data_IF_225792645579
#
_entry.id   IF_225792645579
#
_cell.length_a   1.000
_cell.length_b   1.000
_cell.length_c   1.000
_cell.angle_alpha   90.00
_cell.angle_beta   90.00
_cell.angle_gamma   90.00
#
_symmetry.space_group_name_H-M   'P 1'
#
loop_
_entity.id
_entity.type
_entity.pdbx_description
1 polymer ?
#
# COMPACT_ATOMS: atom_id res chain seq x y z
N UNK A 1 3.40 1.64 -1.53
CA UNK A 1 3.52 2.65 -1.56
C UNK A 1 4.12 3.55 -1.46
N UNK A 2 4.79 3.85 -2.81
CA UNK A 2 5.70 5.00 -3.03
C UNK A 2 5.15 6.84 -3.60
N UNK A 3 6.05 7.27 -2.83
CA UNK A 3 5.70 8.87 -3.00
C UNK A 3 5.84 8.89 -4.73
N UNK A 4 4.95 10.10 -5.02
CA UNK A 4 5.55 10.72 -6.14
C UNK A 4 6.01 11.58 -6.57
N UNK A 5 6.53 12.17 -5.36
CA UNK A 5 7.91 13.24 -5.38
C UNK A 5 9.01 12.45 -5.59
N UNK A 6 10.48 13.01 -6.15
CA UNK A 6 11.23 12.32 -6.29
C UNK A 6 12.15 12.54 -5.34
N UNK A 7 11.92 13.48 -3.91
CA UNK A 7 12.71 13.92 -3.09
C UNK A 7 12.70 13.03 -1.43
N UNK A 8 11.55 12.71 -1.41
CA UNK A 8 10.83 11.53 -0.51
C UNK A 8 11.59 9.73 -0.91
N UNK A 9 12.61 9.67 0.10
CA UNK A 9 13.24 8.14 0.09
C UNK A 9 12.04 7.14 0.67
N UNK A 10 11.92 6.23 -0.74
CA UNK A 10 10.94 5.30 -0.93
C UNK A 10 11.17 4.24 0.04
N UNK A 11 12.17 3.46 0.74
CA UNK A 11 12.53 3.04 1.98
C UNK A 11 12.04 3.39 3.11
N UNK A 12 11.71 4.70 3.56
CA UNK A 12 11.44 5.39 4.60
C UNK A 12 9.71 5.10 4.64
N UNK A 13 9.49 5.45 3.67
CA UNK A 13 7.59 5.39 3.23
C UNK A 13 7.13 3.85 3.64
N UNK A 14 7.82 2.85 2.72
CA UNK A 14 7.79 1.64 3.91
C UNK A 14 7.86 0.94 4.81
N UNK A 15 9.63 1.69 5.40
CA UNK A 15 9.86 1.20 7.02
C UNK A 15 8.46 1.93 7.90
N UNK A 16 7.78 3.46 7.80
CA UNK A 16 7.09 3.46 8.56
C UNK A 16 5.14 2.75 8.48
N UNK A 17 5.74 2.40 7.16
CA UNK A 17 4.07 1.90 6.86
C UNK A 17 4.20 0.61 7.78
N UNK A 18 5.15 -0.06 7.73
CA UNK A 18 5.11 -1.59 8.39
C UNK A 18 5.50 -0.83 9.83
N UNK A 19 6.06 -0.41 10.27
CA UNK A 19 6.44 -0.20 11.85
C UNK A 19 4.89 0.44 12.14
N UNK A 20 4.05 0.93 11.88
CA UNK A 20 3.20 1.79 11.90
C UNK A 20 1.41 1.23 11.73
N UNK A 21 1.86 -0.38 11.23
CA UNK A 21 0.52 -0.91 10.92
C UNK A 21 -0.48 0.05 10.00
N UNK A 22 0.09 0.68 9.39
CA UNK A 22 -0.54 1.41 8.08
C UNK A 22 -0.24 1.49 6.61
N UNK A 23 -1.52 1.35 5.87
CA UNK A 23 -0.80 1.64 4.36
C UNK A 23 -1.74 3.21 3.74
N UNK A 24 -1.23 3.40 2.60
CA UNK A 24 -1.29 5.05 2.10
C UNK A 24 -0.47 5.28 0.90
N UNK A 25 -0.29 6.23 0.96
CA UNK A 25 0.03 7.47 0.22
C UNK A 25 -0.09 8.66 -0.07
N UNK A 26 0.77 9.77 -0.27
CA UNK A 26 0.80 10.98 -0.56
C UNK A 26 0.21 12.29 -1.20
N UNK A 27 -0.32 12.93 -0.92
CA UNK A 27 -0.69 14.27 -0.90
C UNK A 27 -1.12 15.11 -0.09
N UNK A 28 -1.61 16.38 -0.58
CA UNK A 28 -1.95 17.56 -0.08
C UNK A 28 -3.46 16.94 0.77
N UNK A 29 -3.95 17.65 1.95
CA UNK A 29 -5.10 17.16 2.70
C UNK A 29 -6.54 17.80 2.05
N UNK A 30 -6.52 18.85 0.99
CA UNK A 30 -7.33 19.02 0.66
C UNK A 30 -6.32 19.82 -1.19
N UNK A 31 -6.38 18.32 -2.11
CA UNK A 31 -6.15 18.52 -3.43
C UNK A 31 -6.78 19.36 -3.77
N UNK A 32 -6.59 20.13 -4.58
CA UNK A 32 -6.98 20.88 -5.54
C UNK A 32 -7.10 19.92 -6.86
N UNK A 33 -6.03 18.86 -7.67
CA UNK A 33 -6.05 17.90 -8.20
C UNK A 33 -7.19 17.10 -8.39
N UNK A 34 -8.19 16.76 -9.15
CA UNK A 34 -9.13 15.85 -9.38
C UNK A 34 -8.71 14.45 -9.26
N UNK A 35 -7.37 14.11 -9.77
CA UNK A 35 -7.30 13.26 -9.68
C UNK A 35 -6.58 12.04 -8.34
N UNK A 36 -5.59 13.48 -7.28
CA UNK A 36 -5.96 13.17 -5.98
C UNK A 36 -7.33 13.13 -5.54
N UNK A 37 -8.33 13.51 -5.87
CA UNK A 37 -9.34 13.85 -4.77
C UNK A 37 -10.28 12.52 -5.18
N UNK A 38 -10.23 12.09 -6.10
CA UNK A 38 -11.11 10.72 -6.82
C UNK A 38 -9.83 9.76 -6.36
N UNK A 39 -8.56 9.56 -5.71
CA UNK A 39 -8.16 8.76 -5.41
C UNK A 39 -8.67 8.51 -4.25
N UNK A 40 -8.61 9.31 -3.01
CA UNK A 40 -8.66 9.59 -1.93
C UNK A 40 -10.35 8.73 -1.43
N UNK A 41 -11.20 9.04 -2.30
CA UNK A 41 -12.32 8.93 -2.58
C UNK A 41 -12.75 7.20 -2.46
N UNK A 42 -11.90 6.78 -3.68
CA UNK A 42 -11.58 5.36 -3.84
C UNK A 42 -11.10 4.53 -2.71
N UNK A 43 -10.14 5.32 -1.81
CA UNK A 43 -9.44 5.04 -0.83
C UNK A 43 -10.12 4.59 0.56
N UNK A 44 -10.76 5.87 0.74
CA UNK A 44 -11.71 5.75 1.50
C UNK A 44 -12.71 4.64 1.61
N UNK A 45 -13.34 4.28 0.26
CA UNK A 45 -14.50 3.04 -0.15
C UNK A 45 -13.65 2.02 0.06
N UNK A 46 -12.82 1.30 0.35
CA UNK A 46 -12.19 -0.09 0.23
C UNK A 46 -12.70 -0.48 1.40
N UNK A 47 -12.83 -1.89 1.18
CA UNK A 47 -14.02 -2.69 2.48
C UNK A 47 -12.73 -2.96 3.44
N UNK A 48 -12.57 -2.92 4.18
CA UNK A 48 -11.97 -3.56 5.19
C UNK A 48 -11.55 -5.01 5.37
N UNK A 49 -10.66 -5.60 5.78
CA UNK A 49 -10.50 -6.71 5.24
C UNK A 49 -9.50 -6.96 4.08
N UNK A 50 -9.90 -5.93 3.16
CA UNK A 50 -9.30 -5.92 1.65
C UNK A 50 -7.54 -6.23 2.18
N UNK A 51 -7.15 -7.44 0.86
CA UNK A 51 -5.60 -7.34 0.65
C UNK A 51 -4.80 -6.32 0.24
N UNK A 52 -3.57 -5.66 0.56
CA UNK A 52 -2.43 -4.68 0.04
C UNK A 52 -1.37 -5.47 -0.05
N UNK A 53 -0.97 -5.06 -1.25
CA UNK A 53 0.41 -5.53 -1.48
C UNK A 53 1.74 -4.16 -2.26
N UNK A 54 2.84 -4.61 -1.35
CA UNK A 54 3.83 -3.28 -1.64
C UNK A 54 5.08 -3.93 -2.19
N UNK A 55 6.21 -3.12 -2.44
CA UNK A 55 7.63 -4.02 -2.22
C UNK A 55 8.37 -3.12 -1.93
N UNK A 56 9.21 -3.25 -1.38
CA UNK A 56 10.59 -2.61 -0.50
C UNK A 56 11.56 -2.45 -1.66
N UNK A 57 12.88 -1.79 -1.31
CA UNK A 57 14.15 -1.43 -1.79
C UNK A 57 14.56 -2.29 -2.11
N UNK A 58 14.58 -3.60 -1.05
CA UNK A 58 15.36 -4.85 -1.58
C UNK A 58 14.97 -5.66 -2.63
N UNK A 59 13.17 -4.98 -3.01
CA UNK A 59 12.69 -5.75 -3.94
C UNK A 59 11.56 -7.09 -3.51
N UNK A 60 11.62 -7.09 -2.18
CA UNK A 60 10.90 -7.81 -1.53
C UNK A 60 9.30 -7.57 -1.35
N UNK A 61 8.55 -8.38 -0.97
CA UNK A 61 6.79 -7.93 -1.52
C UNK A 61 6.22 -7.92 -0.03
N UNK A 62 5.87 -7.22 0.37
CA UNK A 62 4.60 -7.27 1.85
C UNK A 62 3.19 -7.26 1.55
N UNK A 63 2.70 -8.47 2.18
CA UNK A 63 0.91 -9.11 2.08
C UNK A 63 0.41 -7.81 3.37
N UNK A 64 -0.48 -7.18 3.33
CA UNK A 64 -0.95 -6.40 4.38
C UNK A 64 -2.52 -6.60 4.16
N UNK A 65 -3.52 -6.27 5.72
CA UNK A 65 -4.57 -6.74 5.38
C UNK A 65 -5.21 -5.14 5.71
N UNK A 66 -6.60 -4.14 5.12
CA UNK A 66 -6.48 -3.61 5.54
C UNK A 66 -7.63 -3.67 6.88
N UNK A 67 -7.59 -2.93 8.16
CA UNK A 67 -8.49 -3.31 9.45
C UNK A 67 -8.87 -1.89 9.71
N UNK A 68 -9.07 -0.76 9.28
CA UNK A 68 -9.46 0.28 9.83
C UNK A 68 -9.85 1.53 8.57
N UNK A 69 -10.55 2.73 9.41
CA UNK A 69 -11.15 4.01 8.45
C UNK A 69 -9.86 4.34 7.90
N UNK A 70 -10.20 5.04 6.70
CA UNK A 70 -9.33 6.19 6.34
C UNK A 70 -8.98 7.37 7.60
N UNK A 71 -8.05 7.95 7.49
CA UNK A 71 -7.42 9.40 8.17
C UNK A 71 -6.34 10.16 7.59
N UNK A 72 -6.38 11.08 7.28
CA UNK A 72 -5.04 11.89 7.44
C UNK A 72 -4.09 12.37 8.21
N UNK A 73 -2.98 11.65 8.21
CA UNK A 73 -2.26 11.77 9.55
C UNK A 73 -1.52 13.21 8.86
N UNK A 74 -1.37 13.97 10.12
CA UNK A 74 -0.67 15.20 9.91
C UNK A 74 0.44 15.46 10.91
N UNK A 75 1.12 14.60 11.15
CA UNK A 75 2.22 14.08 11.84
C UNK A 75 3.51 14.61 10.78
N UNK A 76 4.63 15.56 11.66
CA UNK A 76 5.45 16.05 10.60
C UNK A 76 6.43 14.47 10.40
N UNK A 77 6.61 13.45 11.41
CA UNK A 77 7.11 11.87 10.24
C UNK A 77 6.28 11.64 8.93
N UNK A 78 5.16 11.59 9.71
CA UNK A 78 4.21 11.19 8.17
C UNK A 78 4.20 12.35 6.71
N UNK A 79 4.29 13.56 7.23
CA UNK A 79 4.71 14.68 5.99
C UNK A 79 6.26 14.37 5.35
N UNK A 80 7.11 14.21 6.41
CA UNK A 80 8.64 14.05 5.95
C UNK A 80 8.56 12.31 4.83
N UNK A 81 7.81 11.55 4.50
CA UNK A 81 7.89 10.46 4.17
C UNK A 81 7.13 10.11 3.33
N UNK A 82 5.95 11.31 3.44
CA UNK A 82 4.51 11.62 2.37
C UNK A 82 4.26 10.39 2.65
N UNK A 83 3.46 9.98 3.87
CA UNK A 83 2.99 9.23 3.94
C UNK A 83 1.36 9.54 4.72
N UNK A 84 0.67 10.24 4.33
CA UNK A 84 -0.47 10.97 4.31
C UNK A 84 -1.75 10.79 5.19
N UNK A 85 -2.27 10.29 3.20
CA UNK A 85 -3.40 9.50 3.71
C UNK A 85 -3.43 8.21 3.85
N UNK A 86 -3.84 7.76 4.83
CA UNK A 86 -3.48 6.71 5.16
C UNK A 86 -5.20 6.00 5.78
N UNK A 87 -4.78 4.23 6.04
CA UNK A 87 -5.64 3.78 6.81
C UNK A 87 -4.61 2.59 7.57
N UNK A 88 -5.57 1.57 8.64
CA UNK A 88 -4.76 1.08 9.57
C UNK A 88 -4.68 -0.40 8.33
N UNK A 89 -3.62 -0.84 9.14
CA UNK A 89 -2.81 -2.24 8.19
C UNK A 89 -2.61 -3.34 8.89
N UNK A 90 -2.37 -4.25 9.18
CA UNK A 90 -1.95 -5.85 9.27
C UNK A 90 -1.15 -5.74 8.47
N UNK A 91 0.03 -5.95 8.64
CA UNK A 91 0.97 -6.67 7.72
C UNK A 91 1.74 -8.14 8.28
N UNK A 92 1.81 -8.90 7.50
CA UNK A 92 2.51 -10.51 7.23
C UNK A 92 3.74 -9.59 8.28
N UNK A 93 4.62 -10.43 9.24
CA UNK A 93 5.82 -10.13 9.95
C UNK A 93 6.88 -10.20 8.84
N UNK A 94 7.45 -10.96 8.06
CA UNK A 94 7.80 -10.78 7.07
C UNK A 94 7.44 -11.01 5.90
N UNK A 95 8.69 -10.26 5.20
CA UNK A 95 8.20 -10.03 3.45
C UNK A 95 8.74 -11.51 2.77
N UNK A 96 7.65 -11.30 1.85
CA UNK A 96 7.87 -12.50 0.84
C UNK A 96 8.51 -12.64 -0.83
N UNK A 97 9.46 -13.78 -0.73
CA UNK A 97 10.26 -13.21 -2.22
C UNK A 97 9.21 -13.38 -3.37
N UNK A 98 9.61 -13.12 -4.60
CA UNK A 98 8.75 -13.18 -5.86
C UNK A 98 7.83 -14.02 -6.38
N UNK A 99 8.90 -15.28 -5.80
CA UNK A 99 7.92 -17.27 -6.05
C UNK A 99 7.21 -17.29 -5.53
N UNK A 100 7.14 -16.23 -4.24
CA UNK A 100 6.11 -16.71 -3.26
C UNK A 100 4.61 -15.73 -3.73
N UNK A 101 4.93 -15.05 -4.47
CA UNK A 101 3.70 -13.86 -4.46
C UNK A 101 2.83 -14.18 -6.08
N UNK A 102 1.33 -14.02 -5.74
CA UNK A 102 0.51 -14.17 -7.02
C UNK A 102 0.93 -13.58 -8.12
N UNK A 103 1.54 -14.37 -9.16
CA UNK A 103 1.30 -13.93 -10.95
C UNK A 103 1.18 -12.41 -11.37
N UNK A 104 -0.09 -12.25 -10.84
CA UNK A 104 -0.94 -11.05 -10.80
C UNK A 104 -0.53 -9.88 -10.44
N UNK A 105 -0.01 -9.59 -9.18
CA UNK A 105 0.91 -8.92 -8.34
C UNK A 105 2.27 -8.45 -8.90
N UNK A 106 2.81 -9.63 -8.94
CA UNK A 106 4.33 -9.54 -9.98
C UNK A 106 4.24 -8.72 -11.19
N UNK A 107 3.33 -8.89 -11.59
CA UNK A 107 2.78 -8.46 -13.21
C UNK A 107 2.07 -6.99 -12.83
N UNK A 108 1.45 -7.04 -11.90
CA UNK A 108 1.01 -5.41 -11.94
C UNK A 108 2.49 -4.44 -11.17
N UNK A 109 3.28 -4.81 -10.69
CA UNK A 109 4.84 -4.07 -10.16
C UNK A 109 5.31 -3.82 -11.16
N UNK A 110 5.84 -4.70 -12.22
CA UNK A 110 6.56 -4.76 -13.69
C UNK A 110 6.08 -3.86 -14.38
N UNK A 111 4.52 -3.67 -14.65
CA UNK A 111 3.85 -2.65 -15.44
C UNK A 111 4.49 -0.77 -14.90
N UNK A 112 5.22 -0.75 -13.89
CA UNK A 112 5.21 0.41 -13.44
C UNK A 112 4.62 1.26 -12.99
N UNK A 113 3.50 0.79 -12.62
CA UNK A 113 1.91 1.19 -11.94
C UNK A 113 2.44 2.21 -11.06
N UNK A 114 1.24 3.23 -11.10
CA UNK A 114 0.96 4.36 -9.76
C UNK A 114 0.86 3.78 -8.46
N UNK A 115 0.84 4.75 -7.40
CA UNK A 115 0.55 4.12 -6.19
C UNK A 115 -0.96 4.07 -5.58
N UNK A 116 -1.44 3.34 -5.38
CA UNK A 116 -2.56 3.01 -4.90
C UNK A 116 -3.67 2.39 -6.73
N UNK A 117 -3.16 1.05 -6.98
CA UNK A 117 -3.94 0.24 -8.35
C UNK A 117 -4.06 -0.88 -7.86
N UNK A 118 -5.08 -1.23 -8.55
CA UNK A 118 -5.96 -2.60 -8.14
C UNK A 118 -5.27 -3.84 -9.14
N UNK A 119 -4.74 -4.69 -8.53
CA UNK A 119 -4.53 -5.93 -9.64
C UNK A 119 -6.08 -6.31 -9.75
N UNK A 120 -5.96 -6.01 -11.45
CA UNK A 120 -7.15 -7.07 -12.20
C UNK A 120 -6.89 -8.50 -12.66
N UNK A 121 -7.39 -9.60 -12.01
CA UNK A 121 -7.08 -10.85 -12.00
C UNK A 121 -8.06 -11.46 -11.18
N UNK A 122 -8.48 -12.27 -11.40
CA UNK A 122 -10.22 -12.94 -10.92
C UNK A 122 -9.36 -14.14 -9.50
N UNK A 123 -8.12 -14.84 -9.70
CA UNK A 123 -7.94 -15.04 -8.72
C UNK A 123 -6.83 -14.83 -7.36
N UNK A 124 -6.72 -13.30 -8.05
CA UNK A 124 -5.41 -12.64 -6.98
C UNK A 124 -6.09 -12.26 -5.44
N UNK A 125 -7.53 -12.33 -5.38
CA UNK A 125 -8.05 -12.31 -3.96
C UNK A 125 -7.91 -13.44 -3.13
N UNK A 126 -8.07 -14.57 -4.08
CA UNK A 126 -8.37 -16.15 -3.21
C UNK A 126 -6.54 -16.77 -3.19
N UNK A 127 -5.78 -16.27 -4.18
CA UNK A 127 -3.84 -16.52 -3.81
C UNK A 127 -3.84 -15.68 -2.87
N UNK A 128 -4.01 -14.25 -2.84
CA UNK A 128 -3.52 -13.31 -1.75
C UNK A 128 -4.10 -14.01 -0.26
N UNK A 129 -5.44 -14.52 0.15
CA UNK A 129 -5.80 -14.57 1.50
C UNK A 129 -5.46 -16.51 1.66
N UNK A 130 -4.83 -16.96 -0.16
CA UNK A 130 -3.80 -18.50 0.48
C UNK A 130 -2.76 -18.14 1.72
N UNK A 131 -1.85 -16.81 0.78
CA UNK A 131 -0.59 -16.60 1.60
C UNK A 131 -0.87 -15.94 3.16
N UNK A 132 -1.69 -15.15 2.82
CA UNK A 132 -2.16 -14.66 4.41
C UNK A 132 -2.04 -15.85 5.64
N UNK A 133 -3.38 -17.01 5.46
CA UNK A 133 -3.81 -17.82 5.96
C UNK A 133 -2.09 -18.81 6.55
N UNK A 134 -1.14 -18.69 5.40
CA UNK A 134 -0.30 -19.70 6.20
C UNK A 134 0.92 -18.86 6.63
N UNK A 135 0.80 -17.83 6.57
CA UNK A 135 1.86 -16.55 7.21
C UNK A 135 1.48 -15.85 8.45
N UNK A 136 -0.21 -15.32 8.53
CA UNK A 136 -0.25 -14.55 9.49
C UNK A 136 -0.75 -15.15 10.45
#
# INVERSE_FOLDING_TARGET
MRSRRDDVDFGATIERALSRGLCGFGGRREPSDERLMRRIERFRDVDDGSFVWTRDPDGLYWLGRINGRYFYDDDDDASAVDLVHVRRCDWLSTPLPEHAVPAAVIATFRRGGRNFQQTHHPSVGAESLLVWRNLA
#
